data_IF_100020222224
#
_entry.id   IF_100020222224
#
_cell.length_a   1.000
_cell.length_b   1.000
_cell.length_c   1.000
_cell.angle_alpha   90.00
_cell.angle_beta   90.00
_cell.angle_gamma   90.00
#
_symmetry.space_group_name_H-M   'P 1'
#
loop_
_entity.id
_entity.type
_entity.pdbx_description
1 polymer ?
#
# COMPACT_ATOMS: atom_id res chain seq x y z
N UNK A 1 -0.33 20.15 -36.91
CA UNK A 1 -0.77 20.61 -35.18
C UNK A 1 -0.84 19.48 -34.83
N UNK A 2 0.91 19.55 -33.80
CA UNK A 2 0.89 18.10 -33.32
C UNK A 2 0.27 18.40 -32.07
N UNK A 3 -0.86 17.41 -31.77
CA UNK A 3 -1.17 17.57 -30.27
C UNK A 3 -0.18 16.76 -29.45
N UNK A 4 0.78 17.13 -29.33
CA UNK A 4 1.53 16.10 -27.81
C UNK A 4 0.67 16.86 -26.56
N UNK A 5 0.30 15.48 -26.06
CA UNK A 5 -0.75 15.38 -24.63
C UNK A 5 0.10 16.30 -23.87
N UNK A 6 -0.01 17.27 -23.43
CA UNK A 6 0.13 18.65 -21.94
C UNK A 6 0.43 17.02 -21.14
N UNK A 7 1.65 17.72 -20.31
CA UNK A 7 2.20 16.76 -18.75
C UNK A 7 1.03 16.95 -17.79
N UNK A 8 -0.09 16.43 -18.01
CA UNK A 8 -1.17 16.67 -17.11
C UNK A 8 -1.22 16.13 -15.84
N UNK A 9 -0.35 17.12 -14.52
CA UNK A 9 -0.44 16.87 -13.40
C UNK A 9 -1.77 15.75 -13.07
N UNK A 10 -1.40 14.36 -12.63
CA UNK A 10 -2.43 14.08 -11.75
C UNK A 10 -3.29 15.06 -10.59
N UNK A 11 -4.28 14.97 -9.80
CA UNK A 11 -5.08 15.66 -9.18
C UNK A 11 -4.91 14.53 -7.82
N UNK A 12 -4.39 14.80 -6.56
CA UNK A 12 -4.33 14.19 -5.21
C UNK A 12 -5.60 12.72 -5.44
N UNK A 13 -6.89 13.11 -5.75
CA UNK A 13 -7.56 12.13 -5.91
C UNK A 13 -7.76 11.24 -7.00
N UNK A 14 -7.08 11.42 -8.13
CA UNK A 14 -6.43 10.31 -8.99
C UNK A 14 -5.44 9.82 -8.42
N UNK A 15 -4.41 9.85 -8.14
CA UNK A 15 -3.31 9.32 -7.90
C UNK A 15 -3.72 8.77 -6.89
N UNK A 16 -4.40 9.12 -5.59
CA UNK A 16 -5.24 7.78 -4.77
C UNK A 16 -5.97 6.52 -5.24
N UNK A 17 -6.85 7.00 -6.42
CA UNK A 17 -7.85 6.40 -7.22
C UNK A 17 -7.10 5.46 -7.76
N UNK A 18 -5.57 5.42 -8.29
CA UNK A 18 -4.59 4.82 -9.00
C UNK A 18 -3.96 3.69 -8.24
N UNK A 19 -3.63 4.68 -7.13
CA UNK A 19 -2.83 3.62 -5.99
C UNK A 19 -3.74 2.50 -5.70
N UNK A 20 -5.13 3.02 -5.15
CA UNK A 20 -6.13 2.05 -4.87
C UNK A 20 -6.08 0.63 -5.84
N UNK A 21 -6.43 1.00 -7.45
CA UNK A 21 -6.47 0.14 -8.32
C UNK A 21 -5.19 -0.94 -8.53
N UNK A 22 -3.86 -0.16 -8.29
CA UNK A 22 -2.82 -0.73 -8.30
C UNK A 22 -2.44 -2.12 -7.01
N UNK A 23 -2.76 -0.96 -5.51
CA UNK A 23 -2.89 -1.86 -4.41
C UNK A 23 -4.31 -3.41 -4.30
N UNK A 24 -5.35 -3.81 -5.25
CA UNK A 24 -5.97 -4.04 -5.39
C UNK A 24 -5.86 -5.09 -6.68
N UNK A 25 -5.03 -5.21 -7.31
CA UNK A 25 -4.06 -6.26 -8.27
C UNK A 25 -3.10 -6.99 -7.43
N UNK A 26 -2.84 -6.34 -6.57
CA UNK A 26 -1.58 -6.86 -5.65
C UNK A 26 -2.10 -7.92 -4.56
N UNK A 27 -3.20 -7.23 -4.16
CA UNK A 27 -4.17 -8.19 -3.12
C UNK A 27 -4.71 -9.63 -3.86
N UNK A 28 -5.36 -9.09 -5.25
CA UNK A 28 -5.74 -10.23 -6.21
C UNK A 28 -4.70 -11.25 -6.32
N UNK A 29 -3.41 -11.13 -6.82
CA UNK A 29 -2.71 -11.93 -6.82
C UNK A 29 -2.07 -13.05 -5.56
N UNK A 30 -2.22 -11.77 -4.60
CA UNK A 30 -1.76 -12.95 -3.05
C UNK A 30 -3.04 -13.81 -2.61
N UNK A 31 -4.12 -13.35 -2.92
CA UNK A 31 -4.98 -14.10 -2.56
C UNK A 31 -5.60 -15.70 -3.54
N UNK A 32 -5.09 -15.62 -4.94
CA UNK A 32 -4.08 -16.47 -5.83
C UNK A 32 -3.04 -17.38 -4.86
N UNK A 33 -2.35 -16.68 -4.44
CA UNK A 33 -0.65 -17.20 -4.18
C UNK A 33 -1.58 -18.20 -2.80
N UNK A 34 -2.34 -17.51 -1.60
CA UNK A 34 -3.04 -18.33 -0.85
C UNK A 34 -3.84 -19.23 -0.50
N UNK A 35 -4.42 -19.74 -2.38
CA UNK A 35 -5.11 -20.72 -2.44
C UNK A 35 -3.97 -21.96 -2.37
N UNK A 36 -2.37 -21.71 -2.81
CA UNK A 36 -1.25 -22.46 -2.56
C UNK A 36 -0.32 -22.67 -1.63
N UNK A 37 -0.25 -21.15 -0.99
CA UNK A 37 0.83 -21.24 0.31
C UNK A 37 -0.01 -20.87 1.74
N UNK A 38 0.70 -20.85 2.60
CA UNK A 38 -0.27 -20.24 3.95
C UNK A 38 0.07 -18.74 3.81
N UNK A 39 -0.85 -18.16 4.57
CA UNK A 39 -1.14 -17.04 4.46
C UNK A 39 -0.14 -15.53 4.90
N UNK A 40 0.77 -16.39 5.77
CA UNK A 40 1.94 -15.21 6.65
C UNK A 40 2.87 -15.55 5.83
N UNK A 41 3.24 -17.11 4.67
CA UNK A 41 4.38 -16.90 3.71
C UNK A 41 3.94 -15.97 2.80
N UNK A 42 2.69 -15.75 2.48
CA UNK A 42 1.96 -14.74 1.03
C UNK A 42 2.43 -13.39 1.55
N UNK A 43 1.69 -13.36 2.84
CA UNK A 43 2.12 -11.49 3.61
C UNK A 43 4.12 -11.72 3.69
N UNK A 44 5.00 -12.19 4.03
CA UNK A 44 6.31 -12.55 3.96
C UNK A 44 6.38 -12.44 2.48
N UNK A 45 6.22 -12.60 1.38
CA UNK A 45 6.51 -12.58 0.09
C UNK A 45 5.99 -11.44 -0.48
N UNK A 46 5.00 -10.54 0.41
CA UNK A 46 4.88 -8.86 -0.69
C UNK A 46 5.55 -8.25 -0.22
N UNK A 47 6.01 -8.10 1.23
CA UNK A 47 6.41 -7.71 2.07
C UNK A 47 8.17 -7.44 1.42
N UNK A 48 9.05 -8.66 0.98
CA UNK A 48 9.60 -8.86 0.52
C UNK A 48 9.77 -8.20 -1.39
N UNK A 49 8.91 -8.55 -1.96
CA UNK A 49 8.35 -8.33 -3.29
C UNK A 49 8.33 -6.62 -3.43
N UNK A 50 7.72 -5.84 -2.37
CA UNK A 50 7.58 -4.76 -2.02
C UNK A 50 9.02 -4.01 -1.91
N UNK A 51 9.66 -5.00 -0.90
CA UNK A 51 11.02 -3.95 -0.77
C UNK A 51 11.79 -4.27 -1.94
N UNK A 52 12.08 -5.30 -2.72
CA UNK A 52 12.49 -5.46 -3.89
C UNK A 52 12.05 -4.05 -5.05
N UNK A 53 11.01 -3.85 -5.14
CA UNK A 53 10.52 -2.88 -6.67
C UNK A 53 11.29 -1.58 -5.27
N UNK A 54 10.60 -1.00 -4.44
CA UNK A 54 11.38 -0.17 -3.90
C UNK A 54 12.52 0.24 -3.64
N UNK A 55 13.58 -0.76 -3.78
CA UNK A 55 14.86 -0.44 -4.24
C UNK A 55 14.87 -0.42 -5.13
N UNK A 56 14.94 -0.69 -6.65
CA UNK A 56 14.50 -0.67 -7.81
C UNK A 56 14.54 1.03 -8.10
N UNK A 57 13.35 1.06 -7.56
CA UNK A 57 12.60 2.58 -7.96
C UNK A 57 13.80 4.00 -7.61
N UNK A 58 14.47 3.42 -6.30
CA UNK A 58 15.43 4.35 -5.84
C UNK A 58 16.95 4.43 -6.63
N UNK A 59 16.99 2.70 -7.06
CA UNK A 59 18.15 2.78 -8.13
C UNK A 59 18.00 3.07 -8.92
N UNK A 60 16.57 3.71 -9.76
CA UNK A 60 16.21 4.33 -10.69
C UNK A 60 16.41 5.36 -11.36
N UNK A 61 16.00 5.91 -9.86
CA UNK A 61 16.59 8.01 -9.95
C UNK A 61 18.10 7.97 -9.58
N UNK A 62 18.64 7.26 -9.13
CA UNK A 62 20.37 7.49 -8.77
C UNK A 62 21.14 8.13 -9.64
N UNK A 63 21.57 9.00 -9.86
CA UNK A 63 22.61 9.58 -11.68
C UNK A 63 23.74 8.62 -11.41
N UNK A 64 24.47 8.11 -10.11
CA UNK A 64 25.57 7.73 -9.91
C UNK A 64 25.50 6.70 -8.13
N UNK A 65 26.94 6.60 -7.80
CA UNK A 65 26.69 5.33 -6.50
C UNK A 65 27.04 6.32 -5.42
N UNK A 66 27.79 7.83 -5.65
CA UNK A 66 27.41 8.77 -4.49
C UNK A 66 26.12 9.74 -4.07
N UNK A 67 25.37 9.69 -5.44
CA UNK A 67 24.19 10.17 -5.58
C UNK A 67 23.02 8.77 -4.70
N UNK A 68 23.36 7.56 -4.86
CA UNK A 68 22.57 6.09 -4.44
C UNK A 68 22.50 6.21 -2.77
N UNK A 69 23.91 6.17 -2.82
CA UNK A 69 24.13 6.00 -1.18
C UNK A 69 23.82 7.49 -0.09
N UNK A 70 23.77 8.88 -0.79
CA UNK A 70 22.67 9.50 -0.38
C UNK A 70 21.80 9.64 0.27
N UNK A 71 20.73 8.51 -0.96
CA UNK A 71 19.59 8.39 -1.20
C UNK A 71 18.43 7.24 -0.27
N UNK A 72 19.69 5.92 -0.02
CA UNK A 72 19.66 5.40 0.35
C UNK A 72 18.64 5.37 1.44
N UNK A 73 19.34 5.95 2.43
CA UNK A 73 18.89 6.08 3.78
C UNK A 73 17.95 6.85 3.95
N UNK A 74 17.77 8.01 3.58
CA UNK A 74 16.38 8.75 3.45
C UNK A 74 15.45 8.12 2.81
N UNK A 75 15.36 6.82 1.58
CA UNK A 75 15.01 6.08 0.92
C UNK A 75 14.05 5.22 2.15
N UNK A 76 15.32 4.30 3.01
CA UNK A 76 14.39 3.12 3.92
C UNK A 76 13.94 4.29 4.90
N UNK A 77 13.95 5.43 5.43
CA UNK A 77 13.14 6.07 6.06
C UNK A 77 11.90 6.78 5.83
N UNK A 78 11.84 7.10 4.25
CA UNK A 78 10.32 6.96 3.75
C UNK A 78 9.57 5.69 3.88
N UNK A 79 9.95 4.61 3.26
CA UNK A 79 9.47 3.46 3.01
C UNK A 79 8.54 3.25 4.25
N UNK A 80 9.53 3.09 5.36
CA UNK A 80 9.45 2.17 6.73
C UNK A 80 8.30 3.44 7.16
N UNK A 81 8.20 4.36 7.17
CA UNK A 81 7.38 5.41 7.93
C UNK A 81 6.01 4.94 6.95
N UNK A 82 5.96 5.35 5.72
CA UNK A 82 4.72 4.79 4.60
C UNK A 82 3.84 3.53 4.92
N UNK A 83 4.72 2.70 4.99
CA UNK A 83 4.32 1.22 5.56
C UNK A 83 3.62 1.41 7.04
N UNK A 84 4.40 2.11 7.92
CA UNK A 84 3.91 2.21 9.23
C UNK A 84 2.24 2.80 9.37
N UNK A 85 2.48 3.58 8.85
CA UNK A 85 0.86 4.81 8.52
C UNK A 85 0.39 3.66 8.31
N UNK A 86 0.43 3.37 6.80
CA UNK A 86 -0.60 2.07 6.40
C UNK A 86 -0.74 1.41 7.23
N UNK A 87 -0.24 0.73 7.41
CA UNK A 87 -0.60 -0.38 8.23
C UNK A 87 -1.30 -0.55 9.58
N UNK A 88 -0.83 0.79 10.38
CA UNK A 88 -1.58 1.40 11.44
C UNK A 88 -3.22 1.32 11.27
N UNK A 89 -3.51 2.07 9.88
CA UNK A 89 -4.60 2.88 9.33
C UNK A 89 -5.49 1.74 9.13
N UNK A 90 -5.06 0.44 8.54
CA UNK A 90 -5.50 -0.82 8.04
C UNK A 90 -5.77 -1.57 9.41
N UNK A 91 -5.21 -1.48 10.14
CA UNK A 91 -5.24 -2.07 11.71
C UNK A 91 -6.39 -1.49 12.42
N UNK A 92 -6.77 -0.31 12.86
CA UNK A 92 -7.56 0.57 13.14
C UNK A 92 -9.14 0.38 12.60
N UNK A 93 -9.33 0.12 10.92
CA UNK A 93 -10.32 -0.52 10.54
C UNK A 93 -10.73 -1.43 10.74
N UNK A 94 -10.08 -2.96 11.09
CA UNK A 94 -9.88 -3.94 11.96
C UNK A 94 -10.63 -3.52 13.22
N UNK A 95 -9.78 -2.79 13.71
CA UNK A 95 -10.72 -2.80 15.40
C UNK A 95 -11.98 -1.98 15.25
N UNK A 96 -12.13 -0.85 14.48
CA UNK A 96 -13.41 -0.88 14.31
C UNK A 96 -14.78 -1.33 13.84
N UNK A 97 -14.15 -2.11 12.98
CA UNK A 97 -15.00 -3.30 12.84
C UNK A 97 -15.04 -4.09 13.68
N UNK A 98 -14.52 -4.73 14.97
CA UNK A 98 -14.81 -6.01 15.26
C UNK A 98 -15.55 -4.86 16.63
N UNK A 99 -15.86 -3.49 17.30
CA UNK A 99 -16.25 -2.81 17.88
C UNK A 99 -17.78 -2.57 17.30
N UNK A 100 -18.11 -2.27 16.22
CA UNK A 100 -19.48 -2.76 15.50
C UNK A 100 -19.63 -3.79 15.26
N UNK A 101 -19.46 -4.92 14.85
CA UNK A 101 -19.88 -6.26 15.26
C UNK A 101 -20.13 -6.91 16.73
N UNK A 102 -19.20 -6.28 17.79
CA UNK A 102 -19.66 -6.44 19.02
C UNK A 102 -20.71 -5.68 19.56
N UNK A 103 -21.14 -4.36 18.77
CA UNK A 103 -22.13 -3.60 19.39
C UNK A 103 -23.42 -3.87 18.63
N UNK A 104 -23.17 -4.77 17.39
CA UNK A 104 -24.47 -4.60 16.00
C UNK A 104 -25.66 -5.32 17.11
N UNK A 105 -25.31 -6.27 18.34
CA UNK A 105 -26.43 -6.82 19.06
C UNK A 105 -27.21 -5.80 19.87
N UNK A 106 -26.50 -4.68 20.02
CA UNK A 106 -27.38 -3.79 21.03
C UNK A 106 -28.01 -2.86 19.82
N UNK A 107 -27.55 -2.47 18.93
CA UNK A 107 -28.56 -1.83 18.31
C UNK A 107 -29.74 -2.35 17.23
N UNK A 108 -30.08 -3.59 17.28
CA UNK A 108 -31.30 -4.63 17.14
C UNK A 108 -31.67 -4.54 18.52
N UNK A 109 -32.06 -4.05 19.37
CA UNK A 109 -32.80 -3.64 20.50
C UNK A 109 -33.53 -2.25 20.04
N UNK A 110 -34.73 -1.70 19.17
CA UNK A 110 -35.58 -1.03 19.38
C UNK A 110 -36.43 -0.94 20.55
N UNK A 111 -36.59 0.32 21.17
CA UNK A 111 -37.23 -0.10 22.22
C UNK A 111 -38.96 0.88 21.04
N UNK A 112 -39.74 0.16 21.04
CA UNK A 112 -41.35 -0.27 20.74
C UNK A 112 -41.49 1.74 20.34
#
# INVERSE_FOLDING_TARGET
>A
MSDEPADAQLSEDEVDAQLREIADQFIDLANQQGQRFHKENVSQGMMYGAARFNAFVVASHAEDIGAYDQDRDRAIEYFVEQYRQMLISNLDDYRASFEDLKYAHLMTHRPN
#
